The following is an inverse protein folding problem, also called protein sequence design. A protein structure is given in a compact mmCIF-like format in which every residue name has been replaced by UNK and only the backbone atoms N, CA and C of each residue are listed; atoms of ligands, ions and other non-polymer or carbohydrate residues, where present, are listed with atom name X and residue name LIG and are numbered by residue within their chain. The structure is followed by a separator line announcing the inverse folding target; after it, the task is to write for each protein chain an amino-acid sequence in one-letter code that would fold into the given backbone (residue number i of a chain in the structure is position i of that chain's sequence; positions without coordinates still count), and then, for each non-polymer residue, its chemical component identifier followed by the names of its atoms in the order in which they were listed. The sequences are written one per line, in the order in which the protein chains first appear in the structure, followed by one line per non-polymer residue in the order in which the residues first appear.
data_IF_200903164715
#
_entry.id   IF_200903164715
#
_cell.length_a   1.000
_cell.length_b   1.000
_cell.length_c   1.000
_cell.angle_alpha   90.00
_cell.angle_beta   90.00
_cell.angle_gamma   90.00
#
_symmetry.space_group_name_H-M   'P 1'
#
loop_
_entity.id
_entity.type
_entity.pdbx_description
1 polymer ?
#
# COMPACT_ATOMS: atom_id res chain seq x y z
N UNK A 1 9.60 -9.04 -15.03
CA UNK A 1 8.34 -9.55 -15.38
C UNK A 1 7.28 -9.13 -14.15
N UNK A 2 6.11 -9.01 -14.92
CA UNK A 2 4.55 -8.70 -13.92
C UNK A 2 4.50 -10.17 -13.68
N UNK A 3 4.14 -10.12 -11.90
CA UNK A 3 3.88 -11.33 -11.18
C UNK A 3 2.09 -11.54 -11.75
N UNK A 4 2.31 -12.56 -12.27
CA UNK A 4 1.12 -13.70 -12.69
C UNK A 4 -0.16 -13.79 -11.23
N UNK A 5 -1.31 -13.08 -11.60
CA UNK A 5 -2.19 -12.44 -10.63
C UNK A 5 -3.41 -13.23 -11.36
N UNK A 6 -4.14 -14.19 -10.61
CA UNK A 6 -5.95 -15.10 -10.96
C UNK A 6 -6.80 -14.30 -10.28
N UNK A 7 -7.37 -13.83 -10.41
CA UNK A 7 -8.31 -12.94 -10.10
C UNK A 7 -9.25 -13.62 -9.72
N UNK A 8 -9.82 -13.70 -8.74
CA UNK A 8 -11.37 -14.32 -7.95
C UNK A 8 -12.20 -13.69 -7.64
N UNK A 9 -13.70 -13.88 -7.59
CA UNK A 9 -14.52 -12.75 -7.08
C UNK A 9 -15.34 -13.87 -6.32
N UNK A 10 -16.21 -13.71 -4.92
CA UNK A 10 -16.71 -14.71 -4.50
C UNK A 10 -18.31 -14.39 -4.72
N UNK A 11 -19.38 -14.84 -4.62
CA UNK A 11 -20.28 -13.88 -5.14
C UNK A 11 -21.29 -14.10 -4.45
N UNK A 12 -21.16 -14.54 -3.16
CA UNK A 12 -21.66 -14.64 -1.51
C UNK A 12 -20.93 -13.57 -1.02
N UNK A 13 -20.54 -13.45 -0.56
CA UNK A 13 -19.36 -12.19 0.03
C UNK A 13 -19.49 -11.04 -0.80
N UNK A 14 -19.29 -10.85 -2.01
CA UNK A 14 -18.82 -9.68 -2.95
C UNK A 14 -17.66 -9.24 -2.69
N UNK A 15 -16.65 -10.33 -2.19
CA UNK A 15 -14.84 -9.92 -1.93
C UNK A 15 -14.86 -10.48 -3.12
N UNK A 16 -13.44 -9.43 -3.80
CA UNK A 16 -12.16 -9.49 -4.76
C UNK A 16 -11.27 -9.97 -4.43
N UNK A 17 -10.32 -11.07 -4.51
CA UNK A 17 -9.27 -11.39 -4.01
C UNK A 17 -8.32 -11.63 -5.29
N UNK A 18 -7.23 -11.22 -5.51
CA UNK A 18 -5.90 -11.15 -6.81
C UNK A 18 -5.09 -12.58 -5.70
N UNK A 19 -5.25 -13.41 -6.48
CA UNK A 19 -4.16 -14.31 -6.05
C UNK A 19 -3.10 -14.42 -7.04
N UNK A 20 -1.55 -14.44 -6.13
CA UNK A 20 -0.45 -14.32 -7.25
C UNK A 20 0.60 -15.90 -6.31
N UNK A 21 1.22 -16.32 -7.41
CA UNK A 21 2.25 -16.94 -6.53
C UNK A 21 3.29 -16.44 -6.45
N UNK A 22 3.77 -16.96 -5.21
CA UNK A 22 4.27 -16.02 -4.00
C UNK A 22 5.64 -15.56 -4.56
N UNK A 23 6.04 -14.40 -4.44
CA UNK A 23 7.13 -13.51 -4.74
C UNK A 23 7.95 -13.16 -3.63
N UNK A 24 9.38 -13.36 -3.24
CA UNK A 24 9.90 -12.62 -2.61
C UNK A 24 9.88 -11.29 -1.94
N UNK A 25 10.07 -10.62 -3.14
CA UNK A 25 9.58 -9.08 -2.83
C UNK A 25 8.35 -8.24 -2.29
N UNK A 26 7.55 -9.17 -2.58
CA UNK A 26 6.02 -9.41 -1.88
C UNK A 26 6.02 -9.30 0.08
N UNK A 27 6.71 -10.78 0.25
CA UNK A 27 6.96 -10.55 1.55
C UNK A 27 8.22 -9.56 2.44
N UNK A 28 8.96 -9.18 1.41
CA UNK A 28 9.77 -7.54 2.31
C UNK A 28 9.03 -6.37 2.30
N UNK A 29 8.32 -6.09 1.47
CA UNK A 29 7.24 -4.89 1.48
C UNK A 29 6.27 -5.40 2.68
N UNK A 30 5.65 -6.55 2.50
CA UNK A 30 4.69 -6.86 3.80
C UNK A 30 5.38 -6.67 5.46
N UNK A 31 6.89 -7.05 5.40
CA UNK A 31 7.38 -7.09 6.65
C UNK A 31 7.93 -5.53 6.63
N UNK A 32 8.17 -5.12 5.53
CA UNK A 32 9.02 -3.50 5.84
C UNK A 32 7.43 -2.58 6.40
N UNK A 33 6.44 -2.70 6.22
CA UNK A 33 5.02 -1.96 6.23
C UNK A 33 4.60 -2.66 7.66
N UNK A 34 4.85 -3.83 8.02
CA UNK A 34 4.49 -4.20 9.43
C UNK A 34 6.05 -3.74 10.08
N UNK A 35 7.18 -3.47 10.08
CA UNK A 35 7.69 -2.47 10.99
C UNK A 35 7.55 -1.46 11.05
N UNK A 36 6.84 -0.17 9.82
CA UNK A 36 6.48 1.23 10.51
C UNK A 36 5.47 1.19 10.92
N UNK A 37 4.29 0.00 10.90
CA UNK A 37 3.44 0.12 12.00
C UNK A 37 3.55 -0.01 13.32
N UNK A 38 4.58 -0.78 13.77
CA UNK A 38 5.01 -0.87 14.85
C UNK A 38 5.55 0.27 15.34
N UNK A 39 6.21 1.21 14.46
CA UNK A 39 6.61 2.32 15.09
C UNK A 39 5.65 3.61 15.55
N UNK A 40 4.69 3.97 14.94
CA UNK A 40 3.58 4.87 15.13
C UNK A 40 2.49 4.60 14.44
N UNK A 41 1.56 3.84 15.30
CA UNK A 41 0.29 3.85 14.68
C UNK A 41 -0.16 5.06 14.21
N UNK A 42 -0.68 6.21 14.12
CA UNK A 42 -0.48 7.19 13.49
C UNK A 42 -0.11 6.91 11.53
N UNK A 43 0.99 6.19 11.77
CA UNK A 43 1.06 5.55 10.22
C UNK A 43 0.28 5.19 9.36
N UNK A 44 -0.74 4.39 9.82
CA UNK A 44 -1.68 3.07 9.60
C UNK A 44 -3.20 4.23 8.84
N UNK A 45 -3.49 5.15 9.86
CA UNK A 45 -4.32 6.40 9.89
C UNK A 45 -4.13 7.13 8.80
N UNK A 46 -2.87 7.35 8.52
CA UNK A 46 -2.51 8.11 7.98
C UNK A 46 -2.23 7.76 6.08
N UNK A 47 -1.76 6.57 6.19
CA UNK A 47 -1.87 5.44 4.88
C UNK A 47 -3.75 5.48 4.18
N UNK A 48 -4.21 5.07 5.29
CA UNK A 48 -5.62 5.21 4.83
C UNK A 48 -6.56 6.38 4.20
N UNK A 49 -6.05 7.48 5.19
CA UNK A 49 -6.31 8.86 4.71
C UNK A 49 -5.84 8.86 3.34
N UNK A 50 -5.11 9.00 2.86
CA UNK A 50 -4.32 9.80 1.59
C UNK A 50 -4.77 8.19 0.71
N UNK A 51 -4.84 7.06 0.55
CA UNK A 51 -5.13 6.14 0.31
C UNK A 51 -6.58 6.17 -0.56
N UNK A 52 -7.69 6.78 0.58
CA UNK A 52 -8.87 7.35 -0.11
C UNK A 52 -8.89 8.69 -0.47
N UNK A 53 -8.12 9.29 -0.26
CA UNK A 53 -8.10 10.50 -1.33
C UNK A 53 -7.70 10.45 -2.34
N UNK A 54 -6.42 9.72 -2.77
CA UNK A 54 -5.90 9.72 -3.70
C UNK A 54 -7.30 8.89 -4.93
N UNK A 55 -7.62 7.62 -4.07
CA UNK A 55 -9.00 6.92 -4.78
C UNK A 55 -9.78 7.72 -5.07
N UNK A 56 -10.24 8.65 -4.48
CA UNK A 56 -11.38 9.65 -5.02
C UNK A 56 -10.74 10.53 -6.11
N UNK A 57 -10.13 10.78 -6.16
CA UNK A 57 -9.19 11.78 -7.22
C UNK A 57 -8.74 10.85 -8.27
N UNK A 58 -9.04 9.48 -8.46
CA UNK A 58 -8.73 8.12 -10.07
C UNK A 58 -7.32 9.04 -10.04
N UNK A 59 -6.34 8.95 -9.09
CA UNK A 59 -5.05 8.87 -9.21
C UNK A 59 -4.11 7.55 -8.18
N UNK A 60 -5.04 6.22 -7.80
CA UNK A 60 -4.20 5.39 -7.35
C UNK A 60 -4.86 3.99 -7.97
N UNK A 61 -4.12 4.68 -9.57
CA UNK A 61 -4.23 3.03 -10.18
C UNK A 61 -2.69 2.76 -11.18
N UNK A 62 -1.84 1.99 -10.93
CA UNK A 62 -0.42 2.04 -11.74
C UNK A 62 -0.94 1.76 -13.34
N UNK A 63 -2.28 0.88 -13.48
CA UNK A 63 -2.53 0.37 -14.59
C UNK A 63 -2.87 2.00 -15.81
N UNK A 64 -2.97 3.17 -15.40
CA UNK A 64 -3.97 4.08 -15.87
C UNK A 64 -2.59 5.14 -15.60
N UNK A 65 -1.53 5.12 -15.36
CA UNK A 65 -0.16 5.63 -15.49
C UNK A 65 -0.13 6.18 -13.83
N UNK A 66 -0.68 6.08 -13.03
CA UNK A 66 -0.45 6.54 -11.92
C UNK A 66 0.04 5.82 -10.41
N UNK A 67 0.29 6.64 -9.40
CA UNK A 67 1.04 5.60 -8.31
C UNK A 67 0.12 4.59 -8.01
N UNK A 68 0.22 3.44 -7.64
CA UNK A 68 -0.37 2.28 -6.99
C UNK A 68 -0.56 2.38 -5.47
N UNK A 69 -0.95 1.67 -4.49
CA UNK A 69 -1.23 2.25 -3.12
C UNK A 69 0.35 1.99 -2.38
N UNK A 70 0.95 1.14 -2.59
CA UNK A 70 2.29 1.30 -1.98
C UNK A 70 3.64 2.18 -2.74
N UNK A 71 3.23 2.95 -3.70
CA UNK A 71 3.81 3.84 -3.74
C UNK A 71 3.23 4.96 -3.48
N UNK A 72 2.57 5.33 -2.39
CA UNK A 72 1.79 6.32 -1.56
C UNK A 72 1.95 5.89 -0.70
N UNK A 73 1.99 4.60 -0.14
CA UNK A 73 2.96 4.38 1.51
C UNK A 73 4.24 4.74 1.87
N UNK A 74 5.10 4.38 0.33
CA UNK A 74 6.51 4.77 0.61
C UNK A 74 6.66 6.35 0.43
N UNK A 75 5.97 7.22 -0.18
CA UNK A 75 5.82 8.63 0.34
C UNK A 75 5.36 9.36 1.04
N UNK A 76 4.61 8.33 2.04
CA UNK A 76 3.54 8.73 3.31
C UNK A 76 5.50 8.17 4.24
N UNK A 77 5.87 7.39 4.32
CA UNK A 77 6.91 7.29 5.21
C UNK A 77 8.38 8.22 4.92
N UNK A 78 8.34 8.31 3.88
CA UNK A 78 9.23 9.32 3.29
C UNK A 78 8.97 10.70 3.86
N UNK A 79 7.63 10.98 3.89
CA UNK A 79 7.61 12.51 4.74
C UNK A 79 7.14 12.36 6.19
N UNK A 80 7.49 10.86 6.66
CA UNK A 80 7.52 10.94 8.35
C UNK A 80 8.84 11.07 8.68
N UNK A 81 9.85 10.31 7.41
CA UNK A 81 11.30 10.20 8.02
C UNK A 81 12.07 11.42 7.86
N UNK A 82 11.43 12.79 7.01
CA UNK A 82 11.65 13.95 6.94
C UNK A 82 10.91 15.40 7.79
N UNK A 83 9.93 14.76 8.33
CA UNK A 83 9.38 15.86 9.27
C UNK A 83 10.29 16.26 10.58
N UNK A 84 9.84 17.39 10.53
CA UNK A 84 10.24 18.20 12.49
C UNK A 84 9.61 17.93 13.28
N UNK A 85 9.63 17.15 14.30
CA UNK A 85 10.65 16.28 14.58
C UNK A 85 10.29 14.75 13.51
N UNK A 86 11.09 14.14 13.31
CA UNK A 86 10.93 12.89 12.47
C UNK A 86 10.32 11.65 13.53
N UNK A 87 9.49 11.18 12.58
CA UNK A 87 9.07 10.47 13.65
C UNK A 87 9.34 9.22 12.98
N UNK A 88 9.41 8.62 11.83
CA UNK A 88 10.20 7.64 11.36
C UNK A 88 11.66 7.77 11.27
N UNK A 89 12.64 6.76 11.89
CA UNK A 89 14.02 6.52 11.53
C UNK A 89 14.53 6.65 10.25
#
# INVERSE_FOLDING_TARGET
SRVPIVKISDQTSGVHCDISMQNDLSLYKDALLRSYVKIDSRFQKLVALVKTWAKARAINDAAAHTLNSFGYTLLIIQFLQVCSPPVFP
#
